data_IF_616436371325
#
_entry.id   IF_616436371325
#
_cell.length_a   1.000
_cell.length_b   1.000
_cell.length_c   1.000
_cell.angle_alpha   90.00
_cell.angle_beta   90.00
_cell.angle_gamma   90.00
#
_symmetry.space_group_name_H-M   'P 1'
#
loop_
_entity.id
_entity.type
_entity.pdbx_description
1 polymer ?
#
# COMPACT_ATOMS: atom_id res chain seq x y z
N UNK A 1 -21.68 27.91 15.48
CA UNK A 1 -21.13 27.71 14.56
C UNK A 1 -22.59 27.03 13.84
N UNK A 2 -22.01 27.18 12.21
CA UNK A 2 -23.54 26.85 11.54
C UNK A 2 -23.60 25.35 11.04
N UNK A 3 -24.10 24.29 11.28
CA UNK A 3 -24.33 23.11 10.97
C UNK A 3 -24.52 22.87 9.52
N UNK A 4 -24.65 23.78 8.76
CA UNK A 4 -24.66 23.54 7.31
C UNK A 4 -22.99 24.02 6.96
N UNK A 5 -22.34 24.53 7.14
CA UNK A 5 -21.14 25.27 6.84
C UNK A 5 -19.99 24.05 6.01
N UNK A 6 -20.37 23.25 6.47
CA UNK A 6 -19.13 21.98 5.94
C UNK A 6 -20.09 21.90 4.40
N UNK A 7 -21.50 21.05 4.15
CA UNK A 7 -21.70 21.28 2.98
C UNK A 7 -21.51 22.27 2.04
N UNK A 8 -21.06 24.20 2.36
CA UNK A 8 -21.25 24.94 1.85
C UNK A 8 -19.56 25.07 1.24
N UNK A 9 -19.14 24.62 2.35
CA UNK A 9 -17.26 24.61 2.64
C UNK A 9 -16.85 24.02 1.18
N UNK A 10 -17.68 22.54 1.02
CA UNK A 10 -17.77 21.45 0.00
C UNK A 10 -18.52 21.91 -1.74
N UNK A 11 -18.36 23.36 -1.44
CA UNK A 11 -18.71 23.73 -3.16
C UNK A 11 -18.16 25.22 -2.79
N UNK A 12 -17.23 25.78 -2.46
CA UNK A 12 -16.57 27.07 -2.43
C UNK A 12 -14.80 26.40 -2.34
N UNK A 13 -14.38 27.44 -3.00
CA UNK A 13 -12.79 27.00 -3.11
C UNK A 13 -12.35 28.59 -2.40
N UNK A 14 -11.54 28.18 -1.25
CA UNK A 14 -11.06 29.29 -0.44
C UNK A 14 -9.62 29.72 -0.76
N UNK A 15 -9.45 30.79 -1.37
CA UNK A 15 -8.28 31.45 -1.69
C UNK A 15 -7.73 32.32 -0.97
N UNK A 16 -6.16 32.07 0.00
CA UNK A 16 -5.79 33.25 0.68
C UNK A 16 -5.13 34.31 0.13
N UNK A 17 -5.71 35.12 0.00
CA UNK A 17 -5.04 36.46 -0.61
C UNK A 17 -4.05 37.69 0.51
N UNK A 18 -3.28 37.58 -0.34
CA UNK A 18 -1.98 38.58 0.58
C UNK A 18 -2.68 39.97 0.87
N UNK A 19 -3.15 41.09 1.38
CA UNK A 19 -4.08 41.91 0.89
C UNK A 19 -2.65 43.20 1.67
N UNK A 20 -2.68 44.05 0.95
CA UNK A 20 -1.43 45.28 1.69
C UNK A 20 -2.35 46.44 2.20
N UNK A 21 -2.64 46.73 3.61
CA UNK A 21 -3.37 47.97 4.01
C UNK A 21 -2.85 49.17 3.69
N UNK A 22 -3.88 50.36 3.63
CA UNK A 22 -3.24 51.32 3.21
C UNK A 22 -2.39 52.06 4.57
N UNK A 23 -1.88 51.47 5.57
CA UNK A 23 -0.34 51.41 6.46
C UNK A 23 0.82 50.57 5.90
N UNK A 24 0.72 49.89 4.42
CA UNK A 24 1.64 49.19 4.34
C UNK A 24 2.01 47.71 4.96
N UNK A 25 1.30 47.68 5.55
CA UNK A 25 0.76 46.31 6.41
C UNK A 25 0.39 45.27 5.80
N UNK A 26 1.02 44.29 5.78
CA UNK A 26 0.80 42.74 4.45
C UNK A 26 -0.59 41.94 5.37
N UNK A 27 -1.30 41.83 5.44
CA UNK A 27 -3.07 41.41 5.42
C UNK A 27 -3.50 40.01 4.95
N UNK A 28 -3.45 38.76 5.42
CA UNK A 28 -4.10 37.81 4.76
C UNK A 28 -5.23 37.56 4.74
N UNK A 29 -5.84 37.75 3.96
CA UNK A 29 -8.13 37.82 3.39
C UNK A 29 -8.33 36.18 2.43
N UNK A 30 -9.14 35.87 3.43
CA UNK A 30 -9.74 34.72 2.98
C UNK A 30 -10.66 35.20 1.75
N UNK A 31 -10.45 34.31 0.85
CA UNK A 31 -11.57 35.04 -0.79
C UNK A 31 -11.92 33.54 -0.97
N UNK A 32 -13.42 33.90 -0.99
CA UNK A 32 -14.36 32.62 -1.56
C UNK A 32 -14.69 32.61 -2.32
N UNK A 33 -14.90 31.71 -3.89
CA UNK A 33 -14.87 31.64 -5.04
C UNK A 33 -16.07 29.77 -5.35
N UNK A 34 -17.06 30.42 -6.15
CA UNK A 34 -17.45 29.35 -6.51
C UNK A 34 -16.84 28.17 -6.84
N UNK A 35 -16.87 26.61 -6.22
CA UNK A 35 -16.21 25.92 -6.97
C UNK A 35 -16.79 24.83 -8.29
N UNK A 36 -16.02 24.57 -9.02
CA UNK A 36 -16.14 24.06 -10.31
C UNK A 36 -17.39 23.01 -10.16
N UNK A 37 -17.77 22.68 -8.91
CA UNK A 37 -19.28 21.57 -9.11
C UNK A 37 -20.16 22.71 -10.05
N UNK A 38 -20.24 23.92 -9.46
CA UNK A 38 -21.82 24.21 -9.46
C UNK A 38 -21.73 25.15 -10.91
N UNK A 39 -20.64 24.57 -11.86
CA UNK A 39 -20.68 25.39 -13.37
C UNK A 39 -20.05 23.88 -14.11
N UNK A 40 -19.90 23.04 -13.99
CA UNK A 40 -19.31 21.61 -14.51
C UNK A 40 -19.78 20.52 -14.14
N UNK A 41 -19.79 19.59 -14.98
CA UNK A 41 -19.84 18.30 -14.15
C UNK A 41 -18.31 17.90 -13.71
N UNK A 42 -18.07 17.44 -12.64
CA UNK A 42 -16.95 17.34 -11.97
C UNK A 42 -16.99 15.66 -11.61
N UNK A 43 -17.83 14.84 -11.84
CA UNK A 43 -17.89 13.27 -11.76
C UNK A 43 -18.01 13.06 -13.20
N UNK A 44 -17.46 12.03 -13.90
CA UNK A 44 -17.59 11.33 -14.89
C UNK A 44 -17.93 10.29 -14.97
N UNK A 45 -18.52 9.19 -15.38
CA UNK A 45 -18.74 7.95 -15.41
C UNK A 45 -17.39 7.28 -15.70
N UNK A 46 -16.79 6.21 -14.86
CA UNK A 46 -15.65 5.74 -15.24
C UNK A 46 -15.32 5.17 -16.78
N UNK A 47 -14.65 5.31 -17.11
CA UNK A 47 -13.94 4.56 -18.86
C UNK A 47 -12.45 3.76 -18.62
N UNK A 48 -12.60 2.31 -18.73
CA UNK A 48 -11.31 1.55 -19.10
C UNK A 48 -10.71 2.48 -19.85
N UNK A 49 -9.31 2.56 -19.55
CA UNK A 49 -8.16 3.11 -20.53
C UNK A 49 -7.45 2.03 -21.44
N UNK A 50 -7.62 2.79 -22.98
CA UNK A 50 -7.60 1.92 -24.22
C UNK A 50 -6.01 2.15 -24.19
N UNK A 51 -5.31 2.89 -23.62
CA UNK A 51 -4.05 2.91 -23.63
C UNK A 51 -3.33 3.34 -22.29
N UNK A 52 -1.59 2.60 -22.77
CA UNK A 52 -0.99 3.06 -21.39
C UNK A 52 0.63 3.19 -22.30
N UNK A 53 0.98 4.54 -21.64
CA UNK A 53 2.59 4.64 -22.32
C UNK A 53 3.44 4.15 -21.20
N UNK A 54 2.82 3.54 -20.38
CA UNK A 54 3.85 3.05 -19.50
C UNK A 54 3.53 1.38 -19.17
N UNK A 55 4.56 0.58 -18.90
CA UNK A 55 4.24 -1.32 -18.98
C UNK A 55 4.08 -1.14 -17.50
N UNK A 56 4.36 -0.34 -16.32
CA UNK A 56 4.29 -0.66 -15.20
C UNK A 56 2.84 0.20 -14.84
N UNK A 57 2.44 1.19 -15.02
CA UNK A 57 0.86 1.71 -15.35
C UNK A 57 0.08 0.44 -16.27
N UNK A 58 0.22 0.12 -17.18
CA UNK A 58 -0.22 -1.01 -17.78
C UNK A 58 -0.94 -2.04 -16.90
N UNK A 59 0.15 -2.49 -15.88
CA UNK A 59 0.26 -3.48 -14.90
C UNK A 59 -0.81 -2.72 -13.67
N UNK A 60 -1.11 -1.94 -13.35
CA UNK A 60 -1.64 -1.11 -12.30
C UNK A 60 -3.11 -1.29 -13.04
N UNK A 61 -3.24 -0.71 -14.46
CA UNK A 61 -5.14 -1.13 -15.33
C UNK A 61 -5.03 -2.54 -14.73
N UNK A 62 -4.58 -3.67 -15.39
CA UNK A 62 -4.62 -4.57 -15.55
C UNK A 62 -5.03 -5.18 -13.93
N UNK A 63 -4.01 -4.77 -13.21
CA UNK A 63 -4.71 -5.08 -11.86
C UNK A 63 -5.77 -4.68 -11.58
N UNK A 64 -6.32 -3.10 -11.65
CA UNK A 64 -7.49 -2.86 -11.05
C UNK A 64 -8.59 -3.00 -11.54
N UNK A 65 -8.64 -3.26 -12.79
CA UNK A 65 -9.75 -4.06 -13.91
C UNK A 65 -10.23 -5.62 -13.92
N UNK A 66 -9.11 -6.20 -13.80
CA UNK A 66 -8.65 -7.48 -13.83
C UNK A 66 -8.71 -8.56 -12.64
N UNK A 67 -8.11 -7.82 -11.73
CA UNK A 67 -7.68 -8.07 -10.40
C UNK A 67 -6.29 -9.43 -10.97
N UNK A 68 -5.80 -8.99 -11.61
CA UNK A 68 -4.48 -10.16 -11.84
C UNK A 68 -3.71 -9.25 -12.65
N UNK A 69 -2.31 -9.68 -13.13
CA UNK A 69 -1.28 -9.09 -14.20
C UNK A 69 -1.82 -10.10 -15.30
N UNK A 70 -2.90 -9.53 -16.70
CA UNK A 70 -2.81 -10.47 -17.68
C UNK A 70 -2.18 -9.43 -18.66
N UNK A 71 -1.12 -10.82 -19.11
CA UNK A 71 -0.08 -10.24 -20.10
C UNK A 71 -0.22 -9.83 -21.74
N UNK A 72 -1.90 -10.60 -21.92
CA UNK A 72 -2.66 -10.52 -23.41
C UNK A 72 -3.16 -9.00 -23.13
N UNK A 73 -3.63 -8.79 -22.38
CA UNK A 73 -4.35 -7.05 -22.04
C UNK A 73 -3.15 -6.19 -21.67
N UNK A 74 -2.17 -6.55 -20.77
CA UNK A 74 -1.21 -5.55 -21.20
C UNK A 74 -0.25 -4.87 -22.54
N UNK A 75 -0.32 -6.72 -23.29
CA UNK A 75 0.27 -6.33 -24.61
C UNK A 75 -0.59 -5.38 -25.86
N UNK A 76 -1.88 -5.67 -25.37
CA UNK A 76 -2.84 -5.11 -26.22
C UNK A 76 -2.40 -3.35 -25.98
N UNK A 77 -2.21 -3.02 -24.44
CA UNK A 77 -2.66 -1.63 -24.44
C UNK A 77 -1.15 -0.74 -24.31
N UNK A 78 -0.08 -1.64 -24.49
CA UNK A 78 1.04 -1.15 -25.07
C UNK A 78 1.95 -1.51 -25.85
N UNK A 79 1.31 -2.55 -27.02
CA UNK A 79 1.80 -2.42 -28.53
C UNK A 79 2.68 -3.73 -28.39
N UNK A 80 2.96 -4.11 -27.29
CA UNK A 80 4.08 -5.64 -27.40
C UNK A 80 3.43 -6.86 -27.38
N UNK A 81 4.50 -7.80 -27.44
CA UNK A 81 3.93 -9.09 -27.20
C UNK A 81 3.94 -9.17 -25.60
N UNK A 82 2.86 -10.74 -24.98
CA UNK A 82 3.31 -10.76 -23.73
C UNK A 82 4.32 -11.21 -23.29
N UNK A 83 5.28 -11.88 -23.98
CA UNK A 83 6.69 -12.32 -23.41
C UNK A 83 7.77 -10.77 -23.25
N UNK A 84 7.48 -9.63 -24.15
CA UNK A 84 8.35 -8.72 -23.99
C UNK A 84 7.59 -7.61 -23.00
N UNK A 85 6.29 -8.09 -22.54
CA UNK A 85 5.63 -7.04 -21.51
C UNK A 85 6.31 -8.18 -20.06
N UNK A 86 5.89 -9.38 -20.09
CA UNK A 86 6.44 -10.34 -18.87
C UNK A 86 7.98 -9.63 -18.78
N UNK A 87 9.06 -9.81 -19.76
CA UNK A 87 10.25 -9.46 -19.14
C UNK A 87 10.38 -7.95 -18.57
N UNK A 88 9.90 -7.21 -19.27
CA UNK A 88 9.80 -5.46 -18.87
C UNK A 88 9.14 -5.43 -17.56
N UNK A 89 7.55 -5.71 -17.22
CA UNK A 89 7.22 -5.92 -15.94
C UNK A 89 8.41 -6.49 -15.22
N UNK A 90 9.02 -7.43 -15.22
CA UNK A 90 9.93 -8.31 -13.96
C UNK A 90 10.94 -7.17 -13.88
N UNK A 91 11.59 -6.92 -15.04
CA UNK A 91 12.90 -5.72 -15.18
C UNK A 91 12.68 -4.51 -14.17
N UNK A 92 11.35 -4.17 -14.23
CA UNK A 92 10.75 -2.71 -13.51
C UNK A 92 10.80 -3.36 -11.83
N UNK A 93 11.05 -4.31 -11.27
CA UNK A 93 10.81 -4.09 -10.01
C UNK A 93 10.12 -3.97 -9.30
N UNK A 94 8.76 -3.43 -9.83
CA UNK A 94 7.62 -3.11 -9.37
C UNK A 94 6.52 -4.37 -9.07
N UNK A 95 7.05 -5.29 -10.29
CA UNK A 95 5.86 -6.87 -10.59
C UNK A 95 6.82 -8.16 -10.25
N UNK A 96 6.70 -8.98 -9.31
CA UNK A 96 7.75 -10.19 -9.14
C UNK A 96 6.69 -11.77 -9.33
N UNK A 97 7.76 -12.27 -9.92
CA UNK A 97 7.06 -13.50 -9.95
C UNK A 97 6.48 -14.52 -9.21
N UNK A 98 5.77 -14.86 -8.86
CA UNK A 98 5.46 -15.81 -7.56
C UNK A 98 5.24 -17.47 -8.07
N UNK A 99 5.93 -18.27 -7.99
CA UNK A 99 6.29 -19.36 -7.91
C UNK A 99 5.08 -20.33 -7.35
N UNK A 100 4.43 -19.87 -6.59
CA UNK A 100 3.50 -20.62 -5.62
C UNK A 100 2.74 -20.82 -6.47
N UNK A 101 2.14 -19.70 -6.72
CA UNK A 101 0.80 -19.40 -7.86
C UNK A 101 1.11 -19.36 -9.13
N UNK A 102 2.04 -19.42 -9.59
CA UNK A 102 2.56 -19.03 -11.39
C UNK A 102 2.32 -17.97 -11.21
N UNK A 103 1.86 -16.90 -10.87
CA UNK A 103 1.50 -15.48 -11.15
C UNK A 103 2.26 -14.42 -10.87
N UNK A 104 2.29 -13.15 -12.07
CA UNK A 104 2.89 -12.13 -12.01
C UNK A 104 1.97 -11.32 -10.90
N UNK A 105 2.79 -10.65 -9.65
CA UNK A 105 2.09 -10.18 -8.40
C UNK A 105 2.34 -8.67 -8.25
N UNK A 106 1.70 -7.83 -8.47
CA UNK A 106 2.45 -6.27 -7.93
C UNK A 106 2.84 -6.16 -6.20
N UNK A 107 4.42 -5.71 -6.33
CA UNK A 107 5.46 -5.55 -5.16
C UNK A 107 4.93 -5.79 -4.07
N UNK A 108 3.68 -5.12 -3.61
CA UNK A 108 2.91 -5.10 -2.42
C UNK A 108 2.72 -6.18 -2.20
N UNK A 109 1.31 -6.54 -3.01
CA UNK A 109 0.76 -8.08 -2.52
C UNK A 109 1.81 -9.11 -2.44
N UNK A 110 3.03 -8.86 -3.20
CA UNK A 110 4.07 -10.19 -2.89
C UNK A 110 4.64 -10.06 -1.73
N UNK A 111 5.26 -8.84 -1.73
CA UNK A 111 6.24 -8.40 -0.24
C UNK A 111 5.02 -8.60 1.28
N UNK A 112 3.93 -9.15 0.70
CA UNK A 112 3.04 -9.80 2.29
C UNK A 112 2.96 -11.16 2.63
N UNK A 113 2.21 -11.18 3.75
CA UNK A 113 2.10 -12.52 4.07
C UNK A 113 3.19 -13.36 5.00
N UNK A 114 3.26 -14.58 4.75
CA UNK A 114 4.19 -15.27 5.13
C UNK A 114 5.55 -15.11 4.20
N UNK A 115 6.50 -14.35 4.95
CA UNK A 115 7.44 -13.75 3.99
C UNK A 115 8.69 -14.95 4.22
N UNK A 116 8.70 -15.69 5.64
CA UNK A 116 9.50 -16.52 5.72
C UNK A 116 9.33 -17.96 4.65
N UNK A 117 7.89 -17.93 4.57
CA UNK A 117 7.57 -19.32 3.28
C UNK A 117 7.75 -18.67 2.04
N UNK A 118 7.65 -17.54 1.71
CA UNK A 118 7.70 -17.23 0.15
C UNK A 118 9.29 -17.09 -0.03
N UNK A 119 10.15 -17.15 0.78
CA UNK A 119 11.30 -16.97 1.11
C UNK A 119 12.45 -18.44 0.49
N UNK A 120 11.74 -19.46 1.13
CA UNK A 120 12.43 -20.77 1.16
C UNK A 120 11.43 -20.62 -0.41
N UNK A 121 10.15 -20.55 -0.99
CA UNK A 121 9.78 -20.79 -2.36
C UNK A 121 10.65 -20.05 -3.28
N UNK A 122 11.24 -18.94 -3.29
CA UNK A 122 12.14 -18.17 -3.75
C UNK A 122 13.07 -18.90 -4.19
N UNK A 123 13.93 -19.40 -2.99
CA UNK A 123 15.10 -20.16 -2.95
C UNK A 123 15.16 -21.03 -3.59
N UNK A 124 14.02 -22.02 -3.80
CA UNK A 124 14.05 -23.14 -3.91
C UNK A 124 13.90 -22.92 -5.74
N UNK A 125 13.59 -21.98 -6.57
CA UNK A 125 13.61 -21.32 -7.43
C UNK A 125 14.39 -20.88 -8.24
N UNK A 126 15.67 -20.85 -7.40
CA UNK A 126 16.22 -19.71 -7.97
C UNK A 126 15.85 -18.31 -8.16
N UNK A 127 15.25 -17.85 -7.50
CA UNK A 127 14.81 -16.52 -7.71
C UNK A 127 15.48 -15.07 -6.82
N UNK A 128 16.71 -15.12 -7.09
CA UNK A 128 17.44 -13.81 -6.02
C UNK A 128 17.24 -12.89 -5.90
N UNK A 129 16.19 -12.04 -6.77
CA UNK A 129 15.86 -10.52 -6.75
C UNK A 129 14.80 -10.95 -5.94
N UNK A 130 13.86 -11.95 -5.69
CA UNK A 130 13.15 -11.99 -5.04
C UNK A 130 12.89 -11.86 -3.81
N UNK A 131 14.31 -13.14 -3.58
CA UNK A 131 14.55 -13.35 -2.05
C UNK A 131 15.01 -11.88 -1.34
N UNK A 132 15.98 -11.42 -2.25
CA UNK A 132 16.82 -10.12 -1.40
C UNK A 132 15.55 -8.81 -1.40
N UNK A 133 14.55 -8.89 -1.93
CA UNK A 133 13.04 -7.96 -1.98
C UNK A 133 12.35 -8.38 -0.29
N UNK A 134 12.03 -9.81 -0.58
CA UNK A 134 11.39 -10.40 0.74
C UNK A 134 12.24 -10.03 1.96
N UNK A 135 13.85 -10.26 1.74
CA UNK A 135 14.82 -9.93 3.35
C UNK A 135 14.47 -8.56 3.40
N UNK A 136 14.63 -7.65 2.37
CA UNK A 136 14.06 -6.34 3.14
C UNK A 136 13.21 -6.10 3.72
N UNK A 137 11.99 -6.54 4.11
CA UNK A 137 10.68 -6.64 4.41
C UNK A 137 10.41 -7.26 5.60
N UNK A 138 11.29 -8.08 5.71
CA UNK A 138 11.41 -9.53 6.39
C UNK A 138 11.61 -9.01 8.38
N UNK A 139 10.62 -8.52 9.02
CA UNK A 139 10.61 -8.04 10.42
C UNK A 139 11.86 -8.78 11.52
N UNK A 140 13.08 -7.77 12.20
CA UNK A 140 13.85 -8.42 12.82
C UNK A 140 12.69 -9.82 13.76
N UNK A 141 13.48 -10.30 14.41
CA UNK A 141 12.79 -11.11 15.02
C UNK A 141 12.55 -10.42 16.29
N UNK A 142 11.56 -10.84 17.20
CA UNK A 142 11.54 -10.53 18.53
C UNK A 142 12.42 -11.32 19.58
N UNK A 143 12.89 -10.75 20.77
CA UNK A 143 13.86 -11.22 21.27
C UNK A 143 12.99 -11.33 22.48
N UNK A 144 13.41 -12.36 23.35
CA UNK A 144 12.66 -12.18 24.89
C UNK A 144 12.34 -10.33 25.21
N UNK A 145 13.57 -9.44 25.00
CA UNK A 145 13.07 -8.38 25.76
C UNK A 145 12.13 -7.44 25.53
N UNK A 146 11.94 -7.79 24.22
CA UNK A 146 10.99 -7.50 23.36
C UNK A 146 9.29 -7.97 23.41
N UNK A 147 9.63 -8.84 24.24
CA UNK A 147 7.81 -9.58 24.68
C UNK A 147 7.45 -8.83 26.17
N UNK A 148 6.72 -8.15 26.29
CA UNK A 148 5.75 -7.95 27.22
C UNK A 148 4.58 -8.95 27.89
N UNK A 149 5.37 -9.31 29.07
CA UNK A 149 4.16 -10.74 29.42
C UNK A 149 4.42 -9.85 30.96
N UNK A 150 2.31 -10.25 31.54
CA UNK A 150 2.09 -10.20 32.87
C UNK A 150 1.67 -11.57 33.31
N UNK A 151 1.80 -11.74 34.72
CA UNK A 151 1.28 -12.93 35.42
C UNK A 151 -0.63 -13.06 34.73
N UNK A 152 -0.80 -14.13 34.52
CA UNK A 152 -2.29 -14.31 33.90
C UNK A 152 -2.65 -13.61 32.48
N UNK A 153 -1.46 -13.44 31.56
CA UNK A 153 -1.70 -13.11 30.69
C UNK A 153 -2.41 -14.75 29.63
N UNK A 154 -3.74 -14.32 28.89
CA UNK A 154 -4.40 -15.28 28.13
C UNK A 154 -3.75 -16.25 27.54
N UNK A 155 -2.65 -15.98 26.68
CA UNK A 155 -2.05 -16.46 25.73
C UNK A 155 -0.88 -17.91 26.80
N UNK A 156 -0.02 -17.49 28.13
CA UNK A 156 0.18 -18.07 28.80
C UNK A 156 -0.53 -19.46 29.96
N UNK A 157 -0.10 -20.40 29.08
CA UNK A 157 -0.57 -21.53 30.15
C UNK A 157 -0.59 -21.53 31.23
N UNK A 158 -1.41 -21.46 32.28
CA UNK A 158 -1.61 -22.09 33.99
C UNK A 158 -0.44 -23.07 34.12
N UNK A 159 -0.16 -23.61 33.35
CA UNK A 159 0.59 -24.60 34.03
C UNK A 159 2.11 -24.19 33.89
N UNK A 160 2.65 -23.21 33.31
CA UNK A 160 3.63 -22.65 33.63
C UNK A 160 3.66 -21.95 34.55
N UNK A 161 2.78 -20.87 35.18
CA UNK A 161 2.67 -19.84 35.75
C UNK A 161 2.64 -21.17 37.52
N UNK A 162 2.27 -22.07 37.78
CA UNK A 162 2.20 -22.98 38.31
C UNK A 162 3.51 -23.62 38.51
N UNK A 163 4.16 -24.23 37.94
CA UNK A 163 5.75 -24.18 38.17
C UNK A 163 6.99 -23.04 38.13
N UNK A 164 6.46 -22.32 38.06
CA UNK A 164 6.82 -20.96 38.19
C UNK A 164 7.22 -20.33 39.97
N UNK A 165 5.97 -20.49 40.15
CA UNK A 165 5.24 -20.48 41.82
C UNK A 165 5.98 -21.33 42.28
N UNK A 166 6.18 -22.58 41.77
CA UNK A 166 6.71 -23.18 42.64
C UNK A 166 8.15 -23.61 42.97
N UNK A 167 8.58 -23.02 41.63
CA UNK A 167 10.06 -23.01 41.78
C UNK A 167 10.31 -21.65 42.77
N UNK A 168 9.51 -20.34 42.54
CA UNK A 168 10.59 -19.78 42.53
C UNK A 168 10.09 -19.40 44.30
N UNK A 169 8.91 -19.33 44.63
CA UNK A 169 7.96 -18.98 45.82
C UNK A 169 8.40 -20.39 47.19
N UNK A 170 8.41 -21.70 46.69
CA UNK A 170 8.40 -22.48 47.82
C UNK A 170 9.55 -22.92 47.52
N UNK A 171 10.97 -22.50 47.04
CA UNK A 171 12.08 -22.91 47.01
C UNK A 171 12.95 -21.82 48.10
N UNK A 172 12.39 -21.72 49.17
CA UNK A 172 13.03 -21.26 50.29
C UNK A 172 12.88 -21.16 51.84
#
# INVERSE_FOLDING_TARGET
EDPEYNKVAAIENCKKVSVVNKAGVKTTKNVYEPGDILFKRTQYPWKEPDHADDIVAAGLISNAYRNCIDLSYIGQMTGKTPEEAKTALLASKEYFFDPATKQIMLKSRYLSGNIKRKIAEARLHGLEDNVAALQGVLPKPLTIEDIDFALGAFWLPQSVVEKWVAKDLNGK
#
